data_IF_344932657770
#
_entry.id   IF_344932657770
#
_cell.length_a   1.000
_cell.length_b   1.000
_cell.length_c   1.000
_cell.angle_alpha   90.00
_cell.angle_beta   90.00
_cell.angle_gamma   90.00
#
_symmetry.space_group_name_H-M   'P 1'
#
loop_
_entity.id
_entity.type
_entity.pdbx_description
1 polymer ?
#
# COMPACT_ATOMS: atom_id res chain seq x y z
N UNK A 1 5.93 -14.80 42.30
CA UNK A 1 6.84 -13.24 42.23
C UNK A 1 8.10 -13.67 41.40
N UNK A 2 7.79 -13.76 40.31
CA UNK A 2 9.26 -14.17 39.48
C UNK A 2 9.96 -13.13 39.63
N UNK A 3 11.44 -13.42 39.82
CA UNK A 3 12.83 -12.18 40.20
C UNK A 3 12.67 -11.66 38.63
N UNK A 4 12.89 -10.41 38.27
CA UNK A 4 12.59 -9.58 37.03
C UNK A 4 14.40 -9.53 37.41
N UNK A 5 14.81 -10.13 35.98
CA UNK A 5 16.15 -9.92 35.51
C UNK A 5 16.81 -8.66 35.78
N UNK A 6 17.54 -8.65 36.86
CA UNK A 6 18.32 -7.39 36.77
C UNK A 6 19.00 -6.28 36.39
N UNK A 7 19.06 -6.90 34.87
CA UNK A 7 19.72 -6.57 33.67
C UNK A 7 18.42 -6.14 32.95
N UNK A 8 17.16 -6.22 33.03
CA UNK A 8 15.65 -5.47 32.42
C UNK A 8 15.59 -4.33 33.38
N UNK A 9 15.73 -4.70 34.75
CA UNK A 9 15.15 -3.50 35.32
C UNK A 9 16.54 -2.29 35.20
N UNK A 10 17.86 -2.83 34.96
CA UNK A 10 18.86 -1.88 34.56
C UNK A 10 18.28 -0.90 33.01
N UNK A 11 18.02 -1.50 32.01
CA UNK A 11 17.93 -1.32 30.96
C UNK A 11 16.87 -0.78 30.68
N UNK A 12 15.39 -0.93 31.82
CA UNK A 12 13.63 -0.17 31.94
C UNK A 12 15.00 1.50 31.88
N UNK A 13 15.36 1.87 33.25
CA UNK A 13 15.69 2.50 33.60
C UNK A 13 16.51 3.69 32.55
N UNK A 14 17.27 2.85 31.79
CA UNK A 14 17.93 3.85 30.54
C UNK A 14 17.11 4.28 30.07
N UNK A 15 16.07 3.51 29.61
CA UNK A 15 14.65 3.76 28.79
C UNK A 15 14.55 5.23 29.05
N UNK A 16 14.09 4.94 30.13
CA UNK A 16 13.40 6.20 30.58
C UNK A 16 14.40 7.30 30.84
N UNK A 17 15.07 7.27 31.23
CA UNK A 17 15.90 8.33 31.64
C UNK A 17 16.90 8.97 30.41
N UNK A 18 16.55 8.12 29.07
CA UNK A 18 17.18 8.97 27.76
C UNK A 18 16.70 9.50 27.28
N UNK A 19 17.17 11.22 26.27
CA UNK A 19 17.13 12.17 25.85
C UNK A 19 17.20 12.11 24.72
N UNK A 20 18.34 11.28 23.97
CA UNK A 20 19.02 11.58 22.55
C UNK A 20 17.77 9.88 21.97
N UNK A 21 17.49 10.73 21.12
CA UNK A 21 16.81 9.87 20.12
C UNK A 21 17.42 8.02 19.74
N UNK A 22 18.93 8.51 19.29
CA UNK A 22 19.94 7.43 18.39
C UNK A 22 19.91 6.59 19.67
N UNK A 23 20.23 7.06 20.73
CA UNK A 23 20.98 5.99 22.02
C UNK A 23 19.13 5.24 22.00
N UNK A 24 18.09 6.26 22.27
CA UNK A 24 16.86 5.18 22.68
C UNK A 24 16.71 4.18 21.55
N UNK A 25 16.63 4.67 20.38
CA UNK A 25 16.55 3.42 19.46
C UNK A 25 17.33 2.43 19.58
N UNK A 26 18.61 2.22 19.78
CA UNK A 26 19.54 1.61 20.27
C UNK A 26 19.32 0.25 21.71
N UNK A 27 18.54 1.62 22.57
CA UNK A 27 17.76 0.78 23.91
C UNK A 27 16.67 -0.19 23.45
N UNK A 28 15.84 0.38 22.76
CA UNK A 28 14.80 -0.11 22.43
C UNK A 28 14.67 -1.68 21.70
N UNK A 29 15.90 -1.31 20.48
CA UNK A 29 16.37 -2.87 19.98
C UNK A 29 16.94 -4.09 20.47
N UNK A 30 17.85 -3.46 21.52
CA UNK A 30 18.46 -4.16 22.70
C UNK A 30 17.15 -5.21 23.19
N UNK A 31 16.30 -4.36 23.61
CA UNK A 31 15.03 -4.56 24.88
C UNK A 31 14.42 -5.70 24.02
N UNK A 32 13.54 -5.29 22.76
CA UNK A 32 13.37 -6.59 21.66
C UNK A 32 14.03 -7.07 21.34
N UNK A 33 15.17 -7.09 20.94
CA UNK A 33 15.90 -8.63 20.57
C UNK A 33 16.38 -9.27 21.89
N UNK A 34 16.31 -9.34 23.13
CA UNK A 34 17.30 -9.75 23.98
C UNK A 34 15.86 -10.46 25.25
N UNK A 35 14.67 -9.63 25.12
CA UNK A 35 13.68 -10.13 26.11
C UNK A 35 12.38 -10.39 25.51
N UNK A 36 11.96 -9.89 24.18
CA UNK A 36 10.64 -10.20 23.49
C UNK A 36 9.88 -11.38 23.85
N UNK A 37 10.83 -12.52 23.47
CA UNK A 37 10.22 -13.82 23.08
C UNK A 37 10.29 -14.42 24.81
N UNK A 38 11.07 -13.49 25.84
CA UNK A 38 11.19 -14.28 27.11
C UNK A 38 10.92 -13.90 28.51
N UNK A 39 10.26 -12.52 28.14
CA UNK A 39 9.60 -11.41 29.25
C UNK A 39 8.88 -10.47 28.47
N UNK A 40 8.32 -11.02 27.32
CA UNK A 40 7.30 -10.21 26.63
C UNK A 40 6.31 -9.73 27.26
N UNK A 41 5.72 -9.57 28.51
CA UNK A 41 5.01 -8.89 29.02
C UNK A 41 5.55 -7.86 30.01
N UNK A 42 6.91 -7.89 30.52
CA UNK A 42 7.58 -6.99 30.97
C UNK A 42 7.85 -5.73 29.71
N UNK A 43 8.12 -6.58 28.42
CA UNK A 43 8.33 -5.97 27.55
C UNK A 43 7.19 -4.74 26.93
N UNK A 44 6.23 -5.40 27.14
CA UNK A 44 5.43 -4.75 26.95
C UNK A 44 4.82 -3.80 27.76
N UNK A 45 4.82 -3.94 29.23
CA UNK A 45 4.91 -2.79 30.36
C UNK A 45 5.99 -1.88 29.64
N UNK A 46 6.95 -1.98 29.79
CA UNK A 46 8.36 -1.10 29.52
C UNK A 46 7.99 0.10 28.02
N UNK A 47 7.43 -0.49 27.24
CA UNK A 47 7.04 0.27 25.88
C UNK A 47 5.53 1.20 26.20
N UNK A 48 4.68 0.26 26.65
CA UNK A 48 3.29 1.15 26.82
C UNK A 48 3.57 2.36 28.12
N UNK A 49 4.11 1.84 29.02
CA UNK A 49 4.34 3.00 29.92
C UNK A 49 5.18 4.13 29.17
N UNK A 50 6.23 3.83 28.56
CA UNK A 50 6.85 5.06 27.95
C UNK A 50 6.33 5.56 26.91
N UNK A 51 5.18 5.01 25.99
CA UNK A 51 4.32 5.21 25.10
C UNK A 51 3.07 6.17 25.64
N UNK A 52 3.01 6.27 27.16
CA UNK A 52 2.11 7.63 28.17
C UNK A 52 2.96 8.83 28.57
N UNK A 53 3.98 8.07 28.62
CA UNK A 53 5.14 8.90 29.72
C UNK A 53 5.94 9.69 29.24
N UNK A 54 6.78 8.87 28.13
CA UNK A 54 8.26 9.01 27.52
C UNK A 54 8.43 10.14 27.38
N UNK A 55 9.56 10.70 27.73
CA UNK A 55 10.16 12.34 27.30
C UNK A 55 10.39 12.50 26.33
N UNK A 56 10.27 11.33 25.28
CA UNK A 56 11.02 11.76 23.66
C UNK A 56 9.35 11.55 22.97
N UNK A 57 9.36 12.61 22.37
CA UNK A 57 7.24 12.75 22.28
C UNK A 57 7.40 11.79 20.55
N UNK A 58 8.25 12.45 20.04
CA UNK A 58 8.24 11.47 18.56
C UNK A 58 8.38 9.89 18.65
N UNK A 59 9.57 9.43 19.13
CA UNK A 59 9.24 8.02 19.44
C UNK A 59 8.15 7.25 20.54
N UNK A 60 7.46 8.17 20.80
CA UNK A 60 6.19 7.24 20.93
C UNK A 60 4.82 6.93 20.11
N UNK A 61 5.17 7.66 18.95
CA UNK A 61 4.50 7.01 17.95
C UNK A 61 4.91 5.09 17.27
N UNK A 62 6.24 5.55 17.29
CA UNK A 62 6.72 4.82 16.84
C UNK A 62 7.47 3.49 17.56
N UNK A 63 7.31 3.63 18.67
CA UNK A 63 6.67 2.08 19.49
C UNK A 63 5.89 1.61 19.53
N UNK A 64 4.61 1.95 18.98
CA UNK A 64 3.37 1.99 18.74
C UNK A 64 3.39 0.50 17.81
N UNK A 65 4.29 0.61 17.14
CA UNK A 65 4.81 -0.36 15.85
C UNK A 65 4.94 -1.89 16.65
N UNK A 66 6.32 -1.67 17.36
CA UNK A 66 6.60 -2.87 18.63
C UNK A 66 5.77 -3.16 19.68
N UNK A 67 4.64 -2.43 19.80
CA UNK A 67 3.71 -2.81 20.87
C UNK A 67 2.60 -3.97 20.37
N UNK A 68 2.09 -3.21 19.11
CA UNK A 68 1.20 -4.13 18.00
C UNK A 68 2.03 -5.28 17.63
N UNK A 69 3.12 -5.54 17.31
CA UNK A 69 3.73 -6.62 16.96
C UNK A 69 3.51 -7.61 18.26
N UNK A 70 3.97 -7.13 19.62
CA UNK A 70 3.68 -7.89 20.86
C UNK A 70 2.91 -8.28 21.39
N UNK A 71 1.79 -7.46 21.47
CA UNK A 71 0.28 -7.70 21.47
C UNK A 71 -0.27 -8.83 20.64
N UNK A 72 -0.97 -9.99 20.99
CA UNK A 72 -1.52 -11.40 20.82
C UNK A 72 -3.14 -10.67 20.45
N UNK A 73 -3.80 -10.86 19.23
CA UNK A 73 -5.23 -11.15 19.20
C UNK A 73 -6.11 -11.33 20.01
N UNK A 74 -6.79 -10.48 19.95
CA UNK A 74 -7.39 -10.34 20.95
C UNK A 74 -7.28 -10.60 22.58
N UNK A 75 -6.27 -9.83 22.76
CA UNK A 75 -5.63 -9.43 24.23
C UNK A 75 -6.02 -8.23 24.94
N UNK A 76 -6.93 -9.30 25.97
CA UNK A 76 -8.28 -7.94 26.59
C UNK A 76 -7.60 -6.95 27.40
N UNK A 77 -5.98 -7.56 27.91
CA UNK A 77 -5.13 -6.61 28.99
C UNK A 77 -4.65 -5.13 28.16
N UNK A 78 -4.56 -5.15 26.87
CA UNK A 78 -4.49 -4.43 26.51
C UNK A 78 -5.48 -3.44 25.29
N UNK A 79 -6.56 -3.47 25.74
CA UNK A 79 -7.66 -2.96 25.06
C UNK A 79 -7.81 -1.24 25.68
N UNK A 80 -7.71 -0.91 27.24
CA UNK A 80 -7.67 -0.09 27.36
C UNK A 80 -6.65 1.05 27.04
N UNK A 81 -5.57 0.34 26.82
CA UNK A 81 -4.21 0.91 26.39
C UNK A 81 -4.69 1.77 24.96
N UNK A 82 -5.09 0.92 23.73
CA UNK A 82 -5.22 1.01 22.80
C UNK A 82 -6.53 2.08 22.62
N UNK A 83 -7.44 2.33 23.44
CA UNK A 83 -8.68 2.70 23.85
C UNK A 83 -8.50 4.09 24.05
N UNK A 84 -7.02 4.41 24.98
CA UNK A 84 -6.04 5.47 25.42
C UNK A 84 -5.74 5.97 24.40
N UNK A 85 -4.81 5.28 23.31
CA UNK A 85 -4.15 5.88 22.13
C UNK A 85 -5.07 6.82 21.64
N UNK A 86 -5.90 5.93 20.65
CA UNK A 86 -7.18 6.52 19.92
C UNK A 86 -7.61 7.66 20.35
N UNK A 87 -7.79 8.31 21.57
CA UNK A 87 -8.01 9.84 22.24
C UNK A 87 -6.78 10.55 21.76
N UNK A 88 -5.66 10.65 21.64
CA UNK A 88 -4.27 11.12 21.60
C UNK A 88 -4.13 11.27 20.12
N UNK A 89 -3.97 12.46 19.72
CA UNK A 89 -3.88 12.78 18.36
C UNK A 89 -2.10 12.22 17.55
N UNK A 90 -1.27 12.23 18.05
CA UNK A 90 0.06 11.74 17.73
C UNK A 90 0.05 10.67 17.75
N UNK A 91 -0.82 9.46 18.24
CA UNK A 91 -0.95 8.01 18.51
C UNK A 91 -2.34 7.38 17.51
N UNK A 92 -3.05 8.33 17.25
CA UNK A 92 -4.43 7.85 16.77
C UNK A 92 -4.37 6.72 15.86
N UNK A 93 -3.19 6.79 14.61
CA UNK A 93 -2.90 6.52 13.70
C UNK A 93 -3.01 4.72 13.59
N UNK A 94 -1.94 4.72 14.38
CA UNK A 94 -1.41 3.41 14.88
C UNK A 94 -2.28 2.60 15.97
N UNK A 95 -2.52 3.61 16.89
CA UNK A 95 -3.69 2.86 17.61
C UNK A 95 -4.91 2.57 17.09
N UNK A 96 -5.71 2.96 16.01
CA UNK A 96 -6.27 2.44 15.19
C UNK A 96 -5.92 0.94 14.89
N UNK A 97 -4.84 0.89 14.88
CA UNK A 97 -4.30 -0.67 14.41
C UNK A 97 -4.22 -2.17 15.84
N UNK A 98 -4.09 -1.17 17.03
CA UNK A 98 -4.07 -1.72 18.27
C UNK A 98 -5.41 -2.05 18.60
N UNK A 99 -6.08 -0.94 18.48
CA UNK A 99 -7.64 -1.23 19.01
C UNK A 99 -8.10 -2.77 18.07
N UNK A 100 -8.23 -2.39 16.82
CA UNK A 100 -8.65 -3.63 16.40
C UNK A 100 -8.09 -4.96 16.49
N UNK A 101 -6.69 -5.11 16.49
CA UNK A 101 -6.44 -6.01 16.90
C UNK A 101 -6.58 -6.68 18.44
N UNK A 102 -6.34 -6.00 19.64
CA UNK A 102 -7.14 -6.40 20.85
C UNK A 102 -8.29 -6.62 21.27
N UNK A 103 -9.61 -5.54 20.02
CA UNK A 103 -10.65 -5.68 20.83
C UNK A 103 -11.65 -5.22 19.30
N UNK A 104 -11.24 -5.86 18.21
CA UNK A 104 -11.72 -6.57 16.94
C UNK A 104 -12.82 -5.38 16.78
N UNK A 105 -14.40 -6.35 16.33
CA UNK A 105 -15.15 -5.63 15.76
C UNK A 105 -16.07 -4.55 16.97
N UNK A 106 -15.88 -4.36 18.13
CA UNK A 106 -16.17 -3.84 19.48
C UNK A 106 -16.11 -2.60 18.85
N UNK A 107 -14.54 -2.11 18.03
CA UNK A 107 -14.18 -1.13 18.32
C UNK A 107 -14.51 -0.44 17.24
N UNK A 108 -15.67 -0.98 15.86
CA UNK A 108 -16.43 0.10 15.55
C UNK A 108 -16.85 1.09 15.26
N UNK A 109 -17.46 1.16 16.57
CA UNK A 109 -17.93 2.42 16.77
C UNK A 109 -16.98 3.67 17.12
N UNK A 110 -15.99 3.31 17.84
CA UNK A 110 -14.95 4.19 18.20
C UNK A 110 -14.06 4.40 16.66
N UNK A 111 -13.76 3.65 16.00
CA UNK A 111 -13.14 4.33 14.90
C UNK A 111 -14.93 5.06 13.66
N UNK A 112 -15.96 4.93 13.43
CA UNK A 112 -16.50 5.92 13.33
C UNK A 112 -16.89 7.03 13.82
N UNK A 113 -16.42 6.84 15.56
CA UNK A 113 -16.23 8.43 15.84
C UNK A 113 -15.07 8.99 15.09
N UNK A 114 -13.77 8.52 15.14
CA UNK A 114 -12.71 8.87 14.88
C UNK A 114 -13.05 9.37 13.07
N UNK A 115 -13.56 8.44 12.97
CA UNK A 115 -13.69 9.17 10.97
C UNK A 115 -14.67 10.07 10.91
N UNK A 116 -15.66 10.57 11.59
CA UNK A 116 -16.90 11.63 11.93
C UNK A 116 -16.17 12.77 12.40
N UNK A 117 -15.06 13.02 13.01
CA UNK A 117 -14.38 13.77 13.41
C UNK A 117 -13.34 14.84 12.78
N UNK A 118 -14.04 15.95 11.99
CA UNK A 118 -13.63 17.10 11.26
C UNK A 118 -12.44 17.50 12.04
N UNK A 119 -11.96 17.66 13.20
CA UNK A 119 -10.76 18.26 14.37
C UNK A 119 -9.72 17.06 13.76
N UNK A 120 -9.63 16.09 13.62
CA UNK A 120 -8.61 14.76 12.90
C UNK A 120 -7.95 15.40 11.76
N UNK A 121 -6.87 15.31 11.19
CA UNK A 121 -6.01 14.61 10.11
C UNK A 121 -6.78 14.07 9.22
N UNK A 122 -7.02 14.36 7.85
CA UNK A 122 -8.05 13.61 7.07
C UNK A 122 -7.31 11.86 6.93
N UNK A 123 -5.87 12.29 6.70
CA UNK A 123 -5.46 10.33 6.77
C UNK A 123 -5.57 9.74 8.20
N UNK A 124 -6.06 10.24 9.49
CA UNK A 124 -6.08 9.56 10.35
C UNK A 124 -7.92 8.83 9.92
N UNK A 125 -8.68 9.56 9.80
CA UNK A 125 -9.83 9.47 9.07
C UNK A 125 -10.08 8.44 8.24
N UNK A 126 -8.70 8.88 7.53
CA UNK A 126 -9.20 7.72 6.19
C UNK A 126 -8.54 6.53 6.85
N UNK A 127 -6.98 6.37 7.86
CA UNK A 127 -7.03 5.28 8.52
C UNK A 127 -8.05 3.85 8.58
N UNK A 128 -9.23 4.67 9.63
CA UNK A 128 -9.97 4.62 10.31
C UNK A 128 -11.15 3.54 9.14
N UNK A 129 -12.10 4.74 8.27
CA UNK A 129 -12.41 3.72 7.44
C UNK A 129 -11.48 3.14 6.78
N UNK A 130 -10.54 2.60 6.61
CA UNK A 130 -9.51 1.85 5.84
C UNK A 130 -9.76 0.57 6.90
N UNK A 131 -9.52 0.80 8.31
CA UNK A 131 -9.54 -0.37 8.64
C UNK A 131 -10.73 -1.00 9.08
N UNK A 132 -11.91 -0.29 8.93
CA UNK A 132 -13.17 -0.72 9.08
C UNK A 132 -13.04 -1.61 7.59
N UNK A 133 -12.94 -1.04 6.80
CA UNK A 133 -13.45 -1.55 5.14
C UNK A 133 -12.55 -2.99 5.29
N UNK A 134 -11.56 -3.09 5.67
CA UNK A 134 -10.48 -5.03 6.00
C UNK A 134 -10.62 -5.43 7.08
N UNK A 135 -11.46 -4.98 8.22
CA UNK A 135 -12.08 -5.78 9.31
C UNK A 135 -13.60 -6.63 9.04
N UNK A 136 -14.26 -5.66 8.68
CA UNK A 136 -15.85 -5.97 7.99
C UNK A 136 -16.02 -6.15 6.63
N UNK A 137 -14.50 -6.74 5.62
CA UNK A 137 -14.80 -7.08 4.56
C UNK A 137 -15.24 -6.28 3.61
N UNK A 138 -16.26 -4.93 3.88
CA UNK A 138 -16.83 -4.24 3.38
C UNK A 138 -16.07 -3.48 2.59
N UNK A 139 -16.35 -2.98 1.03
CA UNK A 139 -15.50 -2.25 -0.11
C UNK A 139 -16.04 -0.82 -0.30
N UNK A 140 -15.61 -0.55 1.62
CA UNK A 140 -15.83 1.05 1.42
C UNK A 140 -14.67 2.09 1.46
N UNK A 141 -13.60 1.28 0.73
CA UNK A 141 -12.12 1.88 0.09
C UNK A 141 -12.18 1.48 -1.13
N UNK A 142 -13.17 0.91 -1.87
CA UNK A 142 -13.55 0.38 -3.31
C UNK A 142 -12.60 1.68 -4.30
N UNK A 143 -11.87 1.36 -5.36
CA UNK A 143 -11.39 2.27 -6.40
C UNK A 143 -10.14 3.69 -5.48
N UNK A 144 -9.72 3.13 -4.26
CA UNK A 144 -8.90 3.96 -3.34
C UNK A 144 -7.58 3.19 -3.67
N UNK A 145 -6.51 3.92 -3.45
CA UNK A 145 -5.23 3.38 -3.06
C UNK A 145 -4.93 2.72 -1.75
N UNK A 146 -3.96 2.23 -1.86
CA UNK A 146 -4.05 1.15 -0.71
C UNK A 146 -3.62 1.47 0.70
N UNK A 147 -2.82 2.86 0.10
CA UNK A 147 -2.51 4.00 1.89
C UNK A 147 -3.38 4.97 1.48
N UNK A 148 -3.98 4.95 3.12
CA UNK A 148 -5.01 5.83 2.96
C UNK A 148 -4.47 7.62 3.37
N UNK A 149 -3.36 7.41 3.43
CA UNK A 149 -2.37 8.27 3.74
C UNK A 149 -2.71 9.86 2.99
N UNK A 150 -2.78 9.48 1.49
CA UNK A 150 -3.07 10.88 0.75
C UNK A 150 -4.51 10.69 0.28
N UNK A 151 -5.48 10.00 0.96
CA UNK A 151 -7.18 9.92 0.56
C UNK A 151 -7.63 11.40 1.04
N UNK A 152 -8.67 11.72 0.17
CA UNK A 152 -9.20 13.26 0.34
C UNK A 152 -10.76 13.05 1.06
N UNK A 153 -11.17 13.97 1.56
CA UNK A 153 -12.31 13.95 2.47
C UNK A 153 -13.06 13.75 1.75
N UNK A 154 -13.48 14.07 0.46
CA UNK A 154 -14.60 13.32 -0.49
C UNK A 154 -14.43 11.65 -1.04
N UNK A 155 -13.21 11.61 -0.35
CA UNK A 155 -13.12 10.00 -0.72
C UNK A 155 -13.42 9.05 0.73
N UNK A 156 -13.67 9.58 1.43
CA UNK A 156 -14.56 9.34 2.71
C UNK A 156 -15.94 8.81 2.69
N UNK A 157 -16.28 7.29 2.17
CA UNK A 157 -17.88 7.23 2.15
C UNK A 157 -18.55 7.15 3.58
N UNK A 158 -18.57 8.14 4.32
CA UNK A 158 -18.97 8.52 5.76
C UNK A 158 -20.71 8.04 5.47
N UNK A 159 -21.55 8.61 4.69
CA UNK A 159 -23.09 8.11 5.00
C UNK A 159 -23.04 6.44 4.48
N UNK A 160 -22.21 5.75 3.71
CA UNK A 160 -22.23 4.52 3.98
C UNK A 160 -22.27 3.84 4.79
N UNK A 161 -21.49 4.18 5.78
CA UNK A 161 -20.87 3.57 6.53
C UNK A 161 -21.87 3.94 8.08
N UNK A 162 -22.61 5.10 8.34
CA UNK A 162 -23.51 5.23 8.78
C UNK A 162 -24.82 4.54 8.69
N UNK A 163 -24.98 4.18 7.67
CA UNK A 163 -25.87 3.51 7.07
C UNK A 163 -25.74 1.55 7.43
N UNK A 164 -24.05 1.10 7.30
CA UNK A 164 -24.16 0.00 7.94
C UNK A 164 -24.00 -0.17 9.13
N UNK A 165 -23.73 1.05 9.57
CA UNK A 165 -23.64 0.82 11.39
C UNK A 165 -24.46 1.06 11.58
N UNK A 166 -26.04 1.36 11.19
CA UNK A 166 -27.43 0.81 11.52
C UNK A 166 -28.04 -0.25 11.61
N UNK A 167 -27.28 -1.13 10.30
CA UNK A 167 -27.61 -2.26 10.23
C UNK A 167 -26.79 -3.09 10.93
N UNK A 168 -25.98 -3.28 11.70
CA UNK A 168 -25.61 -3.96 12.75
C UNK A 168 -24.46 -4.40 12.45
N UNK A 169 -23.12 -3.54 11.50
CA UNK A 169 -21.82 -4.18 11.06
C UNK A 169 -21.85 -5.07 10.25
N UNK A 170 -23.06 -5.52 9.62
CA UNK A 170 -22.50 -6.76 8.84
C UNK A 170 -21.48 -7.17 8.04
N UNK A 171 -20.45 -8.36 8.16
CA UNK A 171 -20.09 -8.60 7.05
C UNK A 171 -20.24 -8.24 5.50
N UNK A 172 -19.14 -7.48 4.80
CA UNK A 172 -19.36 -8.06 3.43
C UNK A 172 -18.89 -8.98 2.70
N UNK A 173 -19.15 -9.39 1.37
CA UNK A 173 -18.46 -10.47 0.82
C UNK A 173 -16.95 -9.86 0.17
N UNK A 174 -16.82 -8.90 0.63
CA UNK A 174 -15.40 -8.87 -0.10
C UNK A 174 -15.69 -7.78 -1.26
N UNK A 175 -14.87 -7.86 -2.22
CA UNK A 175 -14.65 -7.26 -3.54
C UNK A 175 -15.72 -8.15 -4.46
N UNK A 176 -16.04 -7.74 -5.45
CA UNK A 176 -16.39 -8.58 -6.36
C UNK A 176 -15.44 -9.27 -7.47
N UNK A 177 -15.31 -10.37 -7.74
CA UNK A 177 -14.35 -11.13 -8.44
C UNK A 177 -14.06 -10.37 -9.69
N UNK A 178 -12.73 -9.99 -10.61
CA UNK A 178 -12.25 -9.32 -11.23
C UNK A 178 -12.49 -10.42 -12.51
N UNK A 179 -13.07 -10.02 -13.94
CA UNK A 179 -13.41 -11.31 -14.66
C UNK A 179 -11.67 -11.39 -15.56
N UNK A 180 -10.99 -12.59 -15.09
CA UNK A 180 -10.06 -12.65 -15.58
C UNK A 180 -10.09 -13.20 -16.89
N UNK A 181 -8.84 -13.68 -18.00
CA UNK A 181 -8.84 -14.14 -19.92
C UNK A 181 -8.13 -15.01 -18.83
N UNK A 182 -8.92 -16.23 -20.09
CA UNK A 182 -8.70 -18.18 -19.76
C UNK A 182 -7.25 -18.43 -20.10
N UNK A 183 -6.51 -17.93 -20.84
CA UNK A 183 -5.51 -18.06 -21.28
C UNK A 183 -4.40 -17.59 -20.08
N UNK A 184 -4.82 -17.03 -19.14
CA UNK A 184 -3.89 -17.32 -17.80
C UNK A 184 -3.71 -18.32 -17.56
N UNK A 185 -4.82 -19.77 -17.48
CA UNK A 185 -4.37 -20.84 -17.18
C UNK A 185 -3.93 -21.43 -18.08
N UNK A 186 -4.37 -21.60 -19.36
CA UNK A 186 -3.99 -22.28 -20.80
C UNK A 186 -3.41 -21.42 -21.59
N UNK A 187 -1.70 -21.05 -20.99
CA UNK A 187 -1.33 -20.31 -22.01
C UNK A 187 -0.32 -20.82 -23.32
N UNK A 188 -0.82 -19.97 -24.54
CA UNK A 188 -0.05 -20.24 -26.03
C UNK A 188 1.13 -19.85 -26.72
N UNK A 189 0.66 -18.22 -27.08
CA UNK A 189 1.96 -17.40 -27.39
C UNK A 189 2.73 -17.51 -26.11
N UNK A 190 3.63 -16.46 -26.77
CA UNK A 190 4.97 -16.03 -25.92
C UNK A 190 4.10 -15.02 -24.88
N UNK A 191 2.99 -14.04 -25.57
CA UNK A 191 2.71 -12.92 -24.07
C UNK A 191 2.40 -13.67 -23.12
N UNK A 192 1.37 -14.81 -23.44
CA UNK A 192 -0.20 -15.23 -22.47
C UNK A 192 1.32 -15.90 -21.67
N UNK A 193 2.30 -16.66 -21.94
CA UNK A 193 2.84 -17.54 -21.24
C UNK A 193 3.54 -16.32 -20.06
N UNK A 194 4.05 -15.47 -20.46
CA UNK A 194 4.74 -14.42 -19.54
C UNK A 194 3.73 -14.11 -18.30
N UNK A 195 2.39 -13.45 -18.94
CA UNK A 195 1.41 -12.94 -18.55
C UNK A 195 0.74 -14.00 -17.30
N UNK A 196 0.84 -15.36 -17.93
CA UNK A 196 0.36 -16.33 -16.94
C UNK A 196 1.65 -16.52 -15.51
N UNK A 197 2.82 -16.75 -16.10
CA UNK A 197 3.86 -16.60 -15.22
C UNK A 197 3.58 -15.24 -14.30
N UNK A 198 3.59 -14.36 -14.34
CA UNK A 198 3.21 -12.98 -13.76
C UNK A 198 2.06 -13.25 -12.97
N UNK A 199 0.96 -13.58 -13.56
CA UNK A 199 -0.23 -13.70 -12.38
C UNK A 199 0.22 -14.80 -11.62
N UNK A 200 0.26 -15.98 -11.55
CA UNK A 200 1.09 -16.90 -10.43
C UNK A 200 2.18 -16.42 -9.38
N UNK A 201 3.21 -15.35 -9.93
CA UNK A 201 3.65 -14.54 -8.75
C UNK A 201 2.65 -13.77 -7.98
N UNK A 202 1.88 -13.18 -8.68
CA UNK A 202 0.85 -11.80 -8.05
C UNK A 202 -0.04 -12.70 -7.06
N UNK A 203 -0.22 -13.69 -7.80
CA UNK A 203 -1.28 -14.80 -6.91
C UNK A 203 -0.37 -15.02 -5.44
N UNK A 204 0.53 -15.74 -5.51
CA UNK A 204 1.42 -16.04 -4.53
C UNK A 204 1.44 -14.54 -3.01
N UNK A 205 1.64 -13.59 -4.05
CA UNK A 205 1.23 -12.43 -3.32
C UNK A 205 0.20 -12.20 -2.49
N UNK A 206 -1.21 -12.33 -2.85
CA UNK A 206 -2.03 -12.17 -2.84
C UNK A 206 -2.43 -13.21 -1.52
N UNK A 207 -2.28 -14.72 -1.90
CA UNK A 207 -2.23 -16.09 -0.81
C UNK A 207 -1.52 -15.49 0.77
N UNK A 208 -0.20 -14.40 0.80
CA UNK A 208 0.45 -14.59 1.67
C UNK A 208 -0.59 -12.91 2.30
N UNK A 209 -0.83 -11.98 1.77
CA UNK A 209 -1.95 -11.15 2.63
C UNK A 209 -2.93 -10.47 1.26
N UNK A 210 -4.07 -10.71 1.55
CA UNK A 210 -5.18 -10.09 0.36
C UNK A 210 -5.97 -9.20 1.49
N UNK A 211 -6.24 -8.08 1.17
CA UNK A 211 -6.93 -7.40 1.08
C UNK A 211 -8.56 -7.68 0.72
N UNK A 212 -9.74 -8.06 1.13
CA UNK A 212 -10.91 -8.39 0.41
C UNK A 212 -11.61 -7.34 -0.16
N UNK A 213 -11.40 -6.17 0.68
CA UNK A 213 -11.99 -5.39 0.90
C UNK A 213 -11.72 -4.37 -0.76
N UNK A 214 -10.84 -4.42 -0.95
CA UNK A 214 -10.04 -3.97 -2.89
C UNK A 214 -8.96 -4.63 -3.25
N UNK A 215 -9.61 -5.14 -4.29
CA UNK A 215 -8.80 -6.05 -5.49
C UNK A 215 -7.80 -5.27 -5.15
N UNK A 216 -6.12 -5.67 -5.23
CA UNK A 216 -5.06 -5.56 -6.17
C UNK A 216 -4.36 -7.11 -6.28
N UNK A 217 -3.16 -6.63 -6.90
CA UNK A 217 -2.29 -7.51 -7.35
C UNK A 217 -3.06 -8.19 -8.59
N UNK A 218 -4.10 -8.17 -9.83
CA UNK A 218 -4.65 -8.97 -10.43
C UNK A 218 -4.26 -8.38 -12.09
N UNK A 219 -4.18 -9.60 -12.52
CA UNK A 219 -4.38 -9.66 -14.02
C UNK A 219 -5.90 -9.48 -14.95
N UNK A 220 -6.33 -8.64 -15.60
CA UNK A 220 -7.90 -8.38 -15.42
C UNK A 220 -8.45 -8.21 -16.91
N UNK A 221 -9.61 -8.66 -16.93
CA UNK A 221 -10.14 -7.90 -18.74
C UNK A 221 -10.29 -6.36 -18.87
N UNK A 222 -9.60 -5.89 -19.42
CA UNK A 222 -10.01 -4.41 -19.22
C UNK A 222 -10.86 -4.12 -19.59
N UNK A 223 -11.73 -3.14 -19.38
CA UNK A 223 -13.13 -2.55 -19.55
C UNK A 223 -13.11 -1.83 -21.20
N UNK A 224 -13.96 -1.84 -21.87
CA UNK A 224 -13.83 -1.43 -23.71
C UNK A 224 -13.98 -0.25 -23.66
N UNK A 225 -14.28 0.64 -22.69
CA UNK A 225 -14.29 1.92 -22.85
C UNK A 225 -12.83 2.50 -22.55
N UNK A 226 -12.28 1.59 -21.30
CA UNK A 226 -10.65 2.36 -21.50
C UNK A 226 -9.81 2.29 -23.01
N UNK A 227 -9.98 0.60 -23.26
CA UNK A 227 -9.17 0.56 -24.25
C UNK A 227 -9.10 1.35 -25.65
N UNK A 228 -10.79 1.86 -25.79
CA UNK A 228 -11.29 2.65 -27.02
C UNK A 228 -10.77 4.42 -26.59
N UNK A 229 -10.32 4.63 -25.11
CA UNK A 229 -9.86 5.92 -24.65
C UNK A 229 -8.12 5.98 -25.56
N UNK A 230 -7.72 4.65 -24.87
CA UNK A 230 -6.33 4.58 -25.06
C UNK A 230 -6.28 4.61 -26.69
N UNK A 231 -6.50 3.77 -27.37
CA UNK A 231 -6.87 3.68 -28.88
C UNK A 231 -7.00 5.09 -29.61
N UNK A 232 -7.56 6.00 -28.89
CA UNK A 232 -8.03 7.19 -29.57
C UNK A 232 -6.85 8.06 -29.24
N UNK A 233 -5.50 8.05 -28.64
CA UNK A 233 -4.35 8.48 -27.85
C UNK A 233 -3.61 8.27 -28.36
N UNK A 234 -2.92 6.67 -28.69
CA UNK A 234 -2.07 6.48 -29.49
C UNK A 234 -2.04 5.26 -30.01
N UNK A 235 -1.11 5.11 -30.86
CA UNK A 235 -0.99 3.66 -31.82
C UNK A 235 0.14 2.76 -30.66
N UNK A 236 -0.92 2.08 -30.02
CA UNK A 236 0.32 0.85 -29.06
C UNK A 236 0.87 -0.23 -30.07
N UNK A 237 2.28 -0.16 -29.29
CA UNK A 237 2.22 -2.00 -30.35
C UNK A 237 1.06 -2.94 -30.23
N UNK A 238 1.34 -3.85 -30.95
CA UNK A 238 0.46 -5.11 -30.56
C UNK A 238 0.55 -5.63 -29.07
N UNK A 239 1.80 -6.19 -28.87
CA UNK A 239 1.95 -6.73 -27.56
C UNK A 239 1.20 -6.48 -26.49
N UNK A 240 1.80 -4.97 -26.53
CA UNK A 240 0.99 -4.45 -24.96
C UNK A 240 -0.10 -3.68 -25.15
N UNK A 241 -0.82 -3.55 -26.56
CA UNK A 241 -2.37 -3.05 -26.79
C UNK A 241 -3.09 -4.66 -26.07
N UNK A 242 -3.08 -5.81 -27.11
CA UNK A 242 -3.11 -7.52 -26.67
C UNK A 242 -2.91 -7.34 -24.73
N UNK A 243 -1.95 -7.14 -24.33
CA UNK A 243 -1.54 -6.96 -22.67
C UNK A 243 -2.49 -6.49 -22.16
N UNK A 244 -2.73 -5.13 -22.35
CA UNK A 244 -4.05 -4.39 -21.92
C UNK A 244 -5.72 -4.75 -21.73
N UNK A 245 -5.62 -5.41 -23.20
CA UNK A 245 -7.11 -5.73 -23.36
C UNK A 245 -7.23 -7.36 -22.10
N UNK A 246 -6.19 -7.87 -22.42
CA UNK A 246 -6.51 -9.30 -21.41
C UNK A 246 -6.11 -9.40 -20.59
N UNK A 247 -4.58 -8.65 -20.11
CA UNK A 247 -4.35 -9.00 -18.64
C UNK A 247 -3.92 -7.11 -18.14
N UNK A 248 -4.86 -6.59 -18.28
CA UNK A 248 -4.67 -4.95 -17.54
C UNK A 248 -4.44 -5.37 -16.11
N UNK A 249 -2.76 -4.97 -15.72
CA UNK A 249 -3.34 -4.51 -14.44
C UNK A 249 -3.97 -4.26 -13.39
N UNK A 250 -4.24 -4.57 -12.59
CA UNK A 250 -5.25 -4.03 -11.23
C UNK A 250 -4.56 -3.91 -9.85
N UNK A 251 -4.09 -3.14 -9.90
CA UNK A 251 -3.16 -2.31 -8.64
C UNK A 251 -2.17 -3.04 -8.67
N UNK A 252 -1.66 -3.43 -10.14
CA UNK A 252 0.01 -4.42 -9.54
C UNK A 252 1.50 -3.59 -8.99
N UNK A 253 1.60 -4.57 -7.64
CA UNK A 253 2.74 -3.83 -7.46
C UNK A 253 3.81 -4.93 -6.73
N UNK A 254 5.18 -4.76 -7.54
CA UNK A 254 6.40 -5.69 -7.98
C UNK A 254 7.29 -5.20 -6.93
N UNK A 255 7.23 -6.32 -5.39
CA UNK A 255 8.31 -5.43 -4.59
C UNK A 255 9.35 -6.74 -5.34
N UNK A 256 10.37 -6.07 -5.80
CA UNK A 256 12.18 -6.24 -5.56
C UNK A 256 13.19 -5.76 -5.45
N UNK A 257 14.40 -6.11 -5.16
CA UNK A 257 15.65 -5.14 -4.49
C UNK A 257 15.89 -4.49 -6.08
N UNK A 258 15.04 -4.75 -7.10
CA UNK A 258 15.72 -3.89 -8.51
C UNK A 258 14.60 -2.84 -8.58
N UNK A 259 13.95 -3.02 -7.66
CA UNK A 259 12.91 -1.24 -7.42
C UNK A 259 13.12 -1.98 -6.02
N UNK A 260 14.23 -0.66 -5.48
CA UNK A 260 14.13 -0.31 -4.59
C UNK A 260 12.39 0.05 -4.10
N UNK A 261 11.65 0.86 -4.29
CA UNK A 261 10.74 1.38 -3.56
C UNK A 261 9.51 0.66 -4.40
N UNK A 262 9.48 -0.44 -4.81
CA UNK A 262 9.19 -1.10 -5.76
C UNK A 262 8.26 -0.70 -7.14
N UNK A 263 7.88 -1.58 -8.01
CA UNK A 263 7.43 -0.89 -9.27
C UNK A 263 5.62 -1.49 -9.32
N UNK A 264 4.99 -0.31 -9.62
CA UNK A 264 3.50 -0.38 -10.26
C UNK A 264 3.59 -0.25 -11.42
N UNK A 265 2.93 -1.65 -11.95
CA UNK A 265 2.52 -1.57 -13.52
C UNK A 265 0.93 -1.26 -13.47
N UNK A 266 1.12 -0.38 -14.85
CA UNK A 266 0.03 0.32 -15.22
C UNK A 266 -1.13 -0.80 -16.00
N UNK A 267 -2.43 -0.15 -15.48
CA UNK A 267 -3.65 -0.86 -16.28
C UNK A 267 -4.39 -0.08 -17.26
N UNK A 268 -5.56 -0.55 -17.96
CA UNK A 268 -6.21 0.34 -19.32
C UNK A 268 -6.63 1.30 -18.29
N UNK A 269 -6.83 1.41 -16.92
CA UNK A 269 -8.03 2.06 -16.53
C UNK A 269 -7.70 3.26 -15.88
N UNK A 270 -6.13 3.26 -15.34
CA UNK A 270 -5.60 3.84 -15.08
C UNK A 270 -4.23 4.86 -15.94
N UNK A 271 -3.91 4.06 -17.10
CA UNK A 271 -2.55 4.42 -18.01
C UNK A 271 -2.70 5.94 -18.29
N UNK A 272 -4.00 6.22 -18.95
CA UNK A 272 -3.75 7.92 -18.97
C UNK A 272 -3.58 8.96 -17.78
N UNK A 273 -4.34 8.58 -16.69
CA UNK A 273 -4.12 9.51 -15.88
C UNK A 273 -2.50 9.18 -15.01
N UNK A 274 -2.00 8.28 -15.43
CA UNK A 274 -0.49 8.12 -14.97
C UNK A 274 0.27 9.01 -15.82
N UNK A 275 -0.04 8.72 -17.43
CA UNK A 275 0.48 9.78 -18.41
C UNK A 275 0.58 10.95 -17.93
N UNK A 276 -0.55 11.36 -17.22
CA UNK A 276 -0.54 12.89 -17.33
C UNK A 276 0.40 13.29 -16.15
N UNK A 277 -0.08 12.57 -15.20
CA UNK A 277 1.03 13.13 -13.86
C UNK A 277 2.50 12.99 -14.45
N UNK A 278 3.22 12.62 -15.27
CA UNK A 278 4.14 12.83 -16.13
C UNK A 278 4.46 13.60 -17.36
N UNK A 279 3.76 14.22 -17.94
CA UNK A 279 3.48 14.65 -18.97
C UNK A 279 2.54 15.91 -19.02
N UNK A 280 2.27 16.12 -18.18
CA UNK A 280 1.14 17.52 -17.89
C UNK A 280 1.30 18.40 -16.57
N UNK A 281 1.53 19.34 -16.49
CA UNK A 281 1.21 20.52 -15.46
C UNK A 281 0.16 20.96 -15.33
N UNK A 282 -0.48 20.67 -14.29
CA UNK A 282 -2.17 21.15 -13.83
C UNK A 282 -2.30 22.43 -13.45
N UNK A 283 -0.72 22.93 -12.98
CA UNK A 283 -1.23 24.65 -12.71
C UNK A 283 -1.22 25.36 -13.79
N UNK A 284 -0.34 25.01 -14.73
CA UNK A 284 0.01 26.08 -15.98
C UNK A 284 -1.36 25.69 -17.78
N UNK A 285 -1.79 24.21 -17.15
CA UNK A 285 -2.43 23.55 -18.14
C UNK A 285 -1.95 23.00 -18.90
N UNK A 286 -0.59 22.82 -19.07
CA UNK A 286 0.08 22.82 -20.57
C UNK A 286 0.54 21.56 -20.14
N UNK A 287 0.97 20.72 -21.62
CA UNK A 287 2.33 19.68 -21.40
C UNK A 287 3.31 19.76 -21.18
N UNK A 288 4.48 19.17 -20.65
CA UNK A 288 5.81 19.45 -20.42
C UNK A 288 6.98 19.80 -21.59
N UNK A 289 7.33 20.34 -21.90
CA UNK A 289 8.12 20.65 -23.22
C UNK A 289 9.44 19.80 -22.81
N UNK A 290 9.24 19.31 -22.07
CA UNK A 290 10.79 18.15 -22.12
C UNK A 290 10.38 16.74 -21.96
N UNK A 291 9.34 16.90 -22.16
CA UNK A 291 8.65 15.08 -22.12
C UNK A 291 8.51 14.96 -23.52
N UNK A 292 8.87 13.58 -23.78
CA UNK A 292 8.68 13.14 -25.55
C UNK A 292 7.32 12.33 -25.48
N UNK A 293 6.85 13.00 -26.59
CA UNK A 293 5.47 13.03 -26.81
C UNK A 293 5.10 11.44 -27.17
N UNK A 294 5.89 10.74 -27.45
CA UNK A 294 5.96 9.30 -28.10
C UNK A 294 6.13 8.42 -26.88
N UNK A 295 6.41 9.38 -25.52
CA UNK A 295 6.88 8.30 -24.45
C UNK A 295 5.55 7.88 -23.88
N UNK A 296 4.78 6.67 -23.68
CA UNK A 296 3.51 6.08 -23.11
C UNK A 296 4.05 5.61 -21.74
N UNK A 297 4.09 5.98 -20.50
CA UNK A 297 4.31 5.59 -19.12
C UNK A 297 3.69 4.36 -18.81
N UNK A 298 4.00 3.28 -18.80
CA UNK A 298 3.21 1.72 -18.29
C UNK A 298 3.47 1.39 -16.62
N UNK A 299 4.50 2.05 -16.47
CA UNK A 299 4.98 2.02 -14.64
C UNK A 299 5.96 2.70 -14.46
N UNK A 300 6.06 2.74 -12.77
CA UNK A 300 7.16 3.54 -12.14
C UNK A 300 7.24 3.03 -10.96
N UNK A 301 8.79 2.76 -10.63
CA UNK A 301 9.37 2.82 -9.26
C UNK A 301 9.36 3.87 -8.31
N UNK A 302 8.78 4.40 -7.77
CA UNK A 302 9.10 4.93 -7.12
C UNK A 302 9.22 6.59 -7.52
N UNK A 303 8.27 6.85 -8.23
CA UNK A 303 8.28 7.92 -9.50
C UNK A 303 9.26 8.14 -10.81
N UNK A 304 10.38 7.20 -10.40
CA UNK A 304 10.49 6.78 -11.64
C UNK A 304 10.11 6.11 -13.02
N UNK A 305 9.81 6.81 -14.03
CA UNK A 305 9.02 5.99 -15.35
C UNK A 305 9.72 4.90 -15.85
N UNK A 306 8.46 4.01 -16.60
CA UNK A 306 9.16 3.09 -17.41
C UNK A 306 8.45 3.48 -18.61
N UNK A 307 8.67 3.93 -19.77
CA UNK A 307 7.97 4.02 -20.77
C UNK A 307 8.30 3.27 -22.24
N UNK A 308 6.93 3.22 -22.93
CA UNK A 308 7.42 2.79 -24.16
C UNK A 308 7.70 3.60 -25.38
N UNK A 309 8.65 3.35 -26.02
CA UNK A 309 8.41 4.73 -27.13
C UNK A 309 7.63 3.97 -28.47
N UNK A 310 6.65 4.60 -28.66
CA UNK A 310 6.08 4.22 -29.07
C UNK A 310 6.11 4.70 -31.13
N UNK A 311 7.35 5.43 -31.63
CA UNK A 311 7.42 5.49 -32.54
C UNK A 311 8.93 4.31 -32.50
N UNK A 312 9.44 3.62 -32.28
CA UNK A 312 10.18 2.60 -32.56
C UNK A 312 9.26 0.66 -32.43
N UNK A 313 8.11 1.04 -33.14
CA UNK A 313 7.94 -0.38 -32.90
C UNK A 313 7.83 -1.02 -34.35
N UNK A 314 8.72 -2.23 -33.57
CA UNK A 314 9.22 -3.22 -34.52
C UNK A 314 8.54 -4.72 -33.67
N UNK A 315 8.27 -5.51 -35.47
CA UNK A 315 7.71 -6.52 -35.05
C UNK A 315 6.51 -6.74 -33.80
N UNK A 316 5.68 -5.82 -33.64
CA UNK A 316 4.33 -6.19 -32.90
C UNK A 316 5.02 -5.96 -31.33
N UNK A 317 5.98 -5.22 -31.06
CA UNK A 317 6.68 -4.77 -29.70
C UNK A 317 7.52 -3.20 -29.82
N UNK A 318 7.89 -2.79 -28.95
CA UNK A 318 8.60 -1.70 -28.82
C UNK A 318 9.29 -1.42 -27.61
N UNK A 319 10.93 -0.63 -27.32
CA UNK A 319 11.50 -0.83 -26.57
C UNK A 319 10.95 -0.27 -25.56
N UNK A 320 11.47 -0.23 -24.16
CA UNK A 320 11.27 0.58 -22.83
C UNK A 320 12.42 1.37 -22.37
N UNK A 321 12.40 2.22 -22.18
CA UNK A 321 12.91 3.46 -21.23
C UNK A 321 12.96 3.72 -19.84
N UNK A 322 13.22 4.09 -19.03
CA UNK A 322 13.45 4.43 -18.01
C UNK A 322 14.19 6.00 -17.93
N UNK A 323 14.14 6.63 -16.94
CA UNK A 323 14.46 7.65 -16.24
C UNK A 323 14.47 7.91 -14.61
N UNK A 324 15.10 8.82 -14.19
CA UNK A 324 15.50 9.05 -12.69
C UNK A 324 15.04 10.47 -12.47
N UNK A 325 13.68 10.19 -11.47
CA UNK A 325 12.89 11.67 -11.47
C UNK A 325 13.94 12.71 -10.31
N UNK A 326 13.70 13.71 -10.17
CA UNK A 326 14.15 14.43 -9.24
C UNK A 326 15.39 15.26 -9.47
N UNK A 327 16.12 14.73 -10.57
CA UNK A 327 17.56 15.48 -11.17
C UNK A 327 17.18 16.56 -11.45
N UNK A 328 16.44 17.64 -12.22
CA UNK A 328 15.60 18.64 -12.38
C UNK A 328 15.51 18.49 -14.07
N UNK A 329 15.81 17.65 -14.81
CA UNK A 329 15.28 17.30 -16.46
C UNK A 329 15.53 15.66 -16.57
N UNK A 330 14.26 15.50 -17.31
CA UNK A 330 14.48 14.06 -17.84
C UNK A 330 15.47 13.14 -19.07
N UNK A 331 16.23 12.31 -18.28
CA UNK A 331 17.31 11.56 -19.16
C UNK A 331 16.89 10.40 -19.16
N UNK A 332 16.54 9.95 -20.32
CA UNK A 332 16.04 8.58 -20.82
C UNK A 332 17.13 7.49 -21.62
N UNK A 333 17.31 6.89 -20.89
CA UNK A 333 17.99 5.14 -20.85
C UNK A 333 17.32 4.20 -21.49
N UNK A 334 17.81 3.08 -22.23
CA UNK A 334 17.13 2.22 -22.76
C UNK A 334 16.87 1.49 -21.58
N UNK A 335 16.24 0.78 -21.29
CA UNK A 335 15.92 -0.39 -20.50
C UNK A 335 15.70 -1.61 -20.70
N UNK A 336 14.65 -1.71 -21.80
CA UNK A 336 14.36 -3.24 -22.41
C UNK A 336 14.41 -3.35 -23.75
N UNK A 337 15.16 -3.96 -24.60
CA UNK A 337 14.80 -3.72 -26.09
C UNK A 337 13.29 -3.81 -26.66
N UNK A 338 12.44 -4.59 -25.40
CA UNK A 338 10.58 -4.88 -25.83
C UNK A 338 10.48 -5.07 -24.94
N UNK A 339 8.99 -4.50 -24.87
CA UNK A 339 7.92 -4.72 -23.72
C UNK A 339 7.99 -6.32 -23.24
N UNK A 340 8.08 -7.28 -23.85
CA UNK A 340 7.76 -8.86 -23.55
C UNK A 340 8.92 -9.14 -22.90
N UNK A 341 10.23 -8.34 -23.17
CA UNK A 341 11.63 -8.48 -22.59
C UNK A 341 11.68 -8.06 -21.42
N UNK A 342 11.04 -6.83 -21.07
CA UNK A 342 10.41 -6.24 -19.99
C UNK A 342 9.39 -7.22 -19.35
N UNK A 343 8.33 -7.41 -19.59
CA UNK A 343 7.20 -8.63 -18.77
C UNK A 343 7.60 -9.47 -18.79
N UNK A 344 8.32 -10.27 -19.21
CA UNK A 344 9.71 -11.31 -18.56
C UNK A 344 10.61 -10.73 -17.69
N UNK A 345 11.29 -9.87 -17.32
CA UNK A 345 11.67 -9.75 -16.11
C UNK A 345 10.54 -9.46 -14.70
N UNK A 346 10.06 -8.62 -14.69
CA UNK A 346 9.01 -8.43 -13.84
C UNK A 346 8.13 -9.93 -13.36
N UNK A 347 7.94 -10.30 -14.39
CA UNK A 347 7.36 -12.05 -14.18
C UNK A 347 8.39 -13.00 -13.15
N UNK A 348 9.28 -12.35 -13.36
CA UNK A 348 10.32 -13.59 -13.01
C UNK A 348 10.84 -14.54 -13.07
N UNK A 349 12.20 -15.14 -13.42
CA UNK A 349 12.94 -15.84 -13.93
C UNK A 349 12.30 -17.46 -13.50
#
# INVERSE_FOLDING_TARGET
>A
MFMTDKNLQKLRLQIIDETDGGKFSKLIEKLLKKYASTDREYVLEILTDYAKNGQILHWRNFLLNDIIELVNEGEANYVEFFEWCVTQPELTYWGIDGLLKTNGRKSFSALIEILKNESLKTSIRAKAIKSISVFSKQPFDRELPKDPGHWKVEDLRIEEIETWQKNGFQDGEGYTQPKTHISLENPKTELEKIASKLNKKLEAQRTKNQDLSNPANLLTIADETDILNIEKRWKLPENYLTFLKNYSPLKVFINSRKYFQGLHLYGASDLIKRQEGYSFNPVTNKTIDEWPENFVVIADAGADPYCIDINQIKENDAPIYTSIHGNGEWKFELYADSFLTFLKEIAGR
#
